data_IF_723531956737
#
_entry.id   IF_723531956737
#
_cell.length_a   1.000
_cell.length_b   1.000
_cell.length_c   1.000
_cell.angle_alpha   90.00
_cell.angle_beta   90.00
_cell.angle_gamma   90.00
#
_symmetry.space_group_name_H-M   'P 1'
#
loop_
_entity.id
_entity.type
_entity.pdbx_description
1 polymer ?
#
# COMPACT_ATOMS: atom_id res chain seq x y z
N UNK A 1 -27.19 45.94 -11.74
CA UNK A 1 -26.01 45.56 -12.82
C UNK A 1 -25.26 45.50 -11.88
N UNK A 2 -24.98 44.27 -11.17
CA UNK A 2 -23.29 44.23 -10.60
C UNK A 2 -22.51 43.15 -10.85
N UNK A 3 -21.37 43.52 -11.95
CA UNK A 3 -20.22 42.68 -11.40
C UNK A 3 -18.98 42.82 -10.43
N UNK A 4 -18.93 42.79 -9.52
CA UNK A 4 -17.72 42.71 -8.63
C UNK A 4 -16.84 41.89 -9.11
N UNK A 5 -15.39 41.89 -9.80
CA UNK A 5 -14.49 40.94 -9.68
C UNK A 5 -14.15 40.88 -8.45
N UNK A 6 -14.24 39.63 -7.99
CA UNK A 6 -13.82 39.32 -7.08
C UNK A 6 -11.79 39.21 -7.12
N UNK A 7 -11.70 39.87 -6.59
CA UNK A 7 -10.12 40.41 -6.17
C UNK A 7 -9.34 39.14 -6.07
N UNK A 8 -8.14 38.74 -6.30
CA UNK A 8 -7.35 37.68 -5.52
C UNK A 8 -6.91 38.20 -4.51
N UNK A 9 -7.83 37.82 -3.49
CA UNK A 9 -6.81 37.58 -1.65
C UNK A 9 -5.75 36.72 -1.84
N UNK A 10 -4.66 37.87 -1.06
CA UNK A 10 -3.62 36.98 -1.11
C UNK A 10 -3.59 35.81 -0.04
N UNK A 11 -3.79 34.44 -0.38
CA UNK A 11 -3.62 33.56 0.74
C UNK A 11 -2.35 32.29 0.69
N UNK A 12 -1.54 32.78 1.45
CA UNK A 12 -0.40 32.37 1.48
C UNK A 12 0.35 31.53 2.43
N UNK A 13 -0.86 31.39 3.83
CA UNK A 13 -0.31 31.19 4.78
C UNK A 13 -1.23 29.84 5.81
N UNK A 14 -2.63 29.88 5.51
CA UNK A 14 -3.30 28.90 6.35
C UNK A 14 -3.76 27.58 5.25
N UNK A 15 -3.86 27.02 4.49
CA UNK A 15 -4.04 26.01 3.21
C UNK A 15 -3.34 24.77 3.55
N UNK A 16 -2.06 25.24 4.07
CA UNK A 16 -0.86 24.23 4.16
C UNK A 16 -1.09 23.07 4.89
N UNK A 17 -2.23 22.95 5.91
CA UNK A 17 -1.78 21.40 6.84
C UNK A 17 -2.85 19.93 5.98
N UNK A 18 -1.77 18.80 5.79
CA UNK A 18 -1.68 17.96 5.74
C UNK A 18 -2.29 17.00 6.58
N UNK A 19 -3.88 16.51 6.38
CA UNK A 19 -3.99 15.84 7.68
C UNK A 19 -4.15 13.98 7.14
N UNK A 20 -4.02 13.63 6.29
CA UNK A 20 -3.51 12.20 5.91
C UNK A 20 -2.66 12.01 4.44
N UNK A 21 -2.02 11.23 4.25
CA UNK A 21 -1.36 11.18 2.49
C UNK A 21 -1.37 9.68 2.41
N UNK A 22 -1.85 9.30 1.22
CA UNK A 22 -2.27 7.46 1.01
C UNK A 22 -1.69 7.29 -0.17
N UNK A 23 -0.42 6.85 -0.54
CA UNK A 23 0.18 6.41 -1.80
C UNK A 23 -0.47 5.00 -2.46
N UNK A 24 -0.96 5.20 -4.03
CA UNK A 24 -1.10 3.58 -4.60
C UNK A 24 -0.30 3.22 -5.32
N UNK A 25 0.12 2.13 -6.23
CA UNK A 25 0.79 2.02 -7.09
C UNK A 25 1.93 3.37 -8.11
N UNK A 26 0.93 3.88 -8.53
CA UNK A 26 1.29 4.82 -9.33
C UNK A 26 0.48 6.13 -9.01
N UNK A 27 -0.19 6.85 -7.61
CA UNK A 27 -0.42 8.06 -7.28
C UNK A 27 -0.53 7.62 -5.77
N UNK A 28 -0.43 9.06 -5.88
CA UNK A 28 -1.18 10.11 -4.38
C UNK A 28 -2.09 10.43 -4.44
N UNK A 29 -2.45 10.34 -2.62
CA UNK A 29 -3.79 11.15 -2.06
C UNK A 29 -3.23 11.34 -1.29
N UNK A 30 -3.97 12.85 -0.81
CA UNK A 30 -3.93 13.65 0.33
C UNK A 30 -4.97 14.51 0.88
N UNK A 31 -5.46 14.56 2.06
CA UNK A 31 -6.49 15.15 2.48
C UNK A 31 -5.51 16.14 3.23
N UNK A 32 -6.31 17.22 2.75
CA UNK A 32 -5.85 18.81 3.03
C UNK A 32 -7.48 19.35 3.73
N UNK A 33 -7.67 20.71 4.10
CA UNK A 33 -9.13 21.17 3.75
C UNK A 33 -10.09 20.59 2.94
N UNK A 34 -9.99 19.48 1.90
CA UNK A 34 -10.26 19.55 0.64
C UNK A 34 -9.45 17.80 -0.05
N UNK A 35 -9.83 17.15 -0.87
CA UNK A 35 -9.08 15.93 -1.14
C UNK A 35 -8.51 16.56 -2.34
N UNK A 36 -7.50 16.79 -2.59
CA UNK A 36 -6.29 15.82 -4.14
C UNK A 36 -5.71 14.89 -3.92
N UNK A 37 -5.60 14.95 -5.22
CA UNK A 37 -5.01 13.48 -5.83
C UNK A 37 -3.73 13.84 -7.02
N UNK A 38 -2.66 12.88 -7.42
CA UNK A 38 -1.99 12.88 -8.48
C UNK A 38 -1.60 11.71 -8.92
N UNK A 39 -1.03 11.92 -10.01
CA UNK A 39 -0.02 10.38 -10.75
C UNK A 39 -0.63 10.10 -11.77
N UNK A 40 -0.66 8.71 -12.25
CA UNK A 40 -1.14 8.37 -13.55
C UNK A 40 -2.50 8.12 -13.35
N UNK A 41 -3.15 7.61 -14.91
CA UNK A 41 -4.09 7.16 -15.23
C UNK A 41 -5.71 6.54 -14.67
N UNK A 42 -6.29 7.93 -14.56
CA UNK A 42 -7.45 7.62 -14.54
C UNK A 42 -8.39 7.69 -12.91
N UNK A 43 -7.44 7.10 -12.16
CA UNK A 43 -7.23 6.43 -10.67
C UNK A 43 -7.84 7.92 -9.85
N UNK A 44 -7.68 9.11 -10.44
CA UNK A 44 -7.50 10.58 -9.37
C UNK A 44 -9.09 10.83 -9.16
N UNK A 45 -10.04 10.36 -9.61
CA UNK A 45 -11.16 10.52 -9.28
C UNK A 45 -12.00 11.88 -9.87
N UNK A 46 -11.36 12.63 -10.88
CA UNK A 46 -11.73 13.55 -11.75
C UNK A 46 -12.76 14.05 -12.93
N UNK A 47 -13.04 12.53 -13.13
CA UNK A 47 -14.00 12.34 -14.18
C UNK A 47 -13.24 12.08 -16.11
N UNK A 48 -11.89 12.28 -15.66
CA UNK A 48 -11.36 12.01 -16.81
C UNK A 48 -10.03 10.93 -16.32
N UNK A 49 -9.29 10.37 -17.73
CA UNK A 49 -8.06 9.36 -17.22
C UNK A 49 -6.74 9.94 -17.26
N UNK A 50 -6.83 11.70 -17.29
CA UNK A 50 -5.31 12.17 -17.34
C UNK A 50 -4.61 12.12 -16.35
N UNK A 51 -3.15 12.14 -16.38
CA UNK A 51 -1.89 12.05 -15.96
C UNK A 51 -2.09 13.07 -15.09
N UNK A 52 -1.64 13.50 -13.70
CA UNK A 52 -1.74 14.57 -13.07
C UNK A 52 -0.33 14.57 -12.34
N UNK A 53 0.87 16.03 -12.76
CA UNK A 53 1.97 15.99 -11.90
C UNK A 53 1.81 16.93 -10.68
N UNK A 54 0.81 17.68 -10.24
CA UNK A 54 0.90 18.35 -9.44
C UNK A 54 -0.65 18.08 -9.34
N UNK A 55 -0.73 17.96 -7.63
CA UNK A 55 -2.33 17.68 -6.47
C UNK A 55 -3.14 19.21 -7.16
N UNK A 56 -4.44 17.89 -7.28
CA UNK A 56 -5.72 18.45 -8.08
C UNK A 56 -6.39 18.48 -6.87
N UNK A 57 -7.59 18.87 -7.28
CA UNK A 57 -8.90 18.81 -6.10
C UNK A 57 -9.82 17.83 -6.72
N UNK A 58 -10.31 16.78 -5.90
CA UNK A 58 -11.42 15.50 -6.26
C UNK A 58 -12.59 16.86 -5.46
N UNK A 59 -13.17 17.44 -6.93
CA UNK A 59 -14.49 18.34 -6.78
C UNK A 59 -15.89 17.21 -6.32
N UNK A 60 -15.71 16.12 -6.92
CA UNK A 60 -16.92 15.11 -6.45
C UNK A 60 -16.73 15.12 -4.53
N UNK A 61 -15.54 15.28 -4.49
CA UNK A 61 -15.74 14.84 -2.95
C UNK A 61 -15.22 16.23 -1.80
N UNK A 62 -15.96 17.69 -2.62
CA UNK A 62 -15.91 18.98 -1.74
C UNK A 62 -16.77 18.77 -0.61
N UNK A 63 -16.77 18.75 0.64
CA UNK A 63 -17.88 19.45 1.43
C UNK A 63 -17.80 18.21 2.61
N UNK A 64 -17.03 16.94 1.63
CA UNK A 64 -17.39 15.60 2.52
C UNK A 64 -16.62 15.84 3.55
N UNK A 65 -16.85 14.94 4.89
CA UNK A 65 -15.48 15.04 5.98
C UNK A 65 -15.70 13.76 5.47
N UNK A 66 -13.57 13.11 5.27
CA UNK A 66 -13.26 12.39 4.73
C UNK A 66 -12.45 11.77 6.69
N UNK A 67 -12.70 10.07 6.61
CA UNK A 67 -11.99 9.84 8.01
C UNK A 67 -10.71 9.17 7.94
N UNK A 68 -11.26 8.99 6.70
CA UNK A 68 -9.86 7.47 6.19
C UNK A 68 -10.02 7.03 4.36
N UNK A 69 -8.72 6.98 4.06
CA UNK A 69 -8.18 6.81 2.41
C UNK A 69 -7.77 5.68 2.42
N UNK A 70 -8.28 4.52 1.33
CA UNK A 70 -7.47 3.88 0.66
C UNK A 70 -6.78 3.59 -0.46
N UNK A 71 -5.57 3.68 -0.93
CA UNK A 71 -5.24 3.19 -2.28
C UNK A 71 -4.75 1.89 -2.80
N UNK A 72 -5.30 1.23 -3.27
CA UNK A 72 -4.61 0.49 -4.38
C UNK A 72 -4.21 0.37 -5.57
N UNK A 73 -3.32 -0.42 -6.25
CA UNK A 73 -2.97 -0.29 -7.17
C UNK A 73 -4.04 1.06 -8.37
N UNK A 74 -4.70 0.48 -9.02
CA UNK A 74 -5.54 1.35 -9.73
C UNK A 74 -7.29 2.01 -9.20
N UNK A 75 -7.36 1.53 -7.99
CA UNK A 75 -8.68 1.89 -7.32
C UNK A 75 -8.58 2.72 -5.69
N UNK A 76 -8.99 4.05 -5.51
CA UNK A 76 -9.17 4.49 -3.84
C UNK A 76 -10.38 4.38 -3.43
N UNK A 77 -10.61 4.39 -2.55
CA UNK A 77 -12.10 4.49 -1.53
C UNK A 77 -11.96 5.28 -0.38
N UNK A 78 -12.79 5.62 -0.44
CA UNK A 78 -12.58 7.04 0.74
C UNK A 78 -13.99 6.87 1.99
N UNK A 79 -13.57 6.90 3.29
CA UNK A 79 -14.72 6.41 4.21
C UNK A 79 -14.96 8.11 4.83
N UNK A 80 -16.25 8.30 4.52
CA UNK A 80 -17.06 9.59 5.58
C UNK A 80 -17.57 9.63 6.71
N UNK A 81 -18.11 10.95 6.64
CA UNK A 81 -19.00 10.81 8.30
C UNK A 81 -20.17 10.15 7.50
N UNK A 82 -20.66 10.40 6.46
CA UNK A 82 -21.47 9.84 5.70
C UNK A 82 -21.86 8.50 5.30
N UNK A 83 -20.90 8.09 4.96
CA UNK A 83 -20.82 6.35 4.11
C UNK A 83 -19.66 7.02 3.45
N UNK A 84 -19.62 5.43 2.48
CA UNK A 84 -18.02 5.28 1.97
C UNK A 84 -18.60 5.49 0.27
N UNK A 85 -17.06 5.91 -0.32
CA UNK A 85 -17.27 6.45 -1.93
C UNK A 85 -15.86 5.53 -2.00
N UNK A 86 -16.20 5.33 -3.37
CA UNK A 86 -15.25 4.71 -4.19
C UNK A 86 -15.22 4.74 -5.91
N UNK A 87 -13.76 4.89 -6.40
CA UNK A 87 -13.13 5.17 -7.78
C UNK A 87 -12.29 4.28 -8.33
N UNK A 88 -11.98 4.46 -9.47
CA UNK A 88 -10.96 3.69 -10.56
C UNK A 88 -11.09 2.88 -11.13
N UNK A 89 -10.52 1.82 -11.12
CA UNK A 89 -10.50 0.34 -12.04
C UNK A 89 -11.67 -0.75 -11.44
N UNK A 90 -12.30 -1.33 -12.27
CA UNK A 90 -13.60 -1.81 -11.80
C UNK A 90 -13.76 -3.25 -12.10
N UNK A 91 -12.95 -3.59 -13.50
CA UNK A 91 -13.04 -4.89 -14.09
C UNK A 91 -13.18 -6.26 -13.57
N UNK A 92 -12.77 -6.80 -11.63
CA UNK A 92 -12.79 -7.58 -10.91
C UNK A 92 -14.55 -7.21 -10.05
N UNK A 93 -14.49 -5.99 -10.42
CA UNK A 93 -15.74 -5.75 -8.69
C UNK A 93 -15.33 -5.12 -7.87
N UNK A 94 -13.87 -4.41 -7.67
CA UNK A 94 -13.17 -3.97 -6.57
C UNK A 94 -13.69 -2.85 -5.99
N UNK A 95 -14.34 -2.03 -7.44
CA UNK A 95 -15.64 -1.28 -7.07
C UNK A 95 -16.62 -1.46 -5.61
N UNK A 96 -16.94 -2.62 -5.61
CA UNK A 96 -18.10 -3.20 -5.10
C UNK A 96 -19.78 -2.85 -5.61
N UNK A 97 -19.78 -2.18 -6.38
CA UNK A 97 -21.00 -1.32 -7.16
C UNK A 97 -21.65 -2.40 -7.78
N UNK A 98 -21.58 -3.98 -7.77
CA UNK A 98 -22.24 -5.33 -8.59
C UNK A 98 -22.59 -4.80 -10.12
N UNK A 99 -20.98 -4.42 -10.09
CA UNK A 99 -20.71 -3.87 -12.10
C UNK A 99 -19.39 -4.28 -12.16
N UNK A 100 -18.73 -4.09 -13.39
CA UNK A 100 -17.61 -4.79 -13.66
C UNK A 100 -16.81 -3.38 -14.48
N UNK A 101 -17.63 -2.41 -14.13
CA UNK A 101 -17.52 -0.81 -15.45
C UNK A 101 -16.51 -0.29 -14.23
N UNK A 102 -15.49 0.27 -14.77
CA UNK A 102 -14.73 1.26 -14.47
C UNK A 102 -15.71 2.67 -13.48
N UNK A 103 -15.48 3.27 -12.72
CA UNK A 103 -15.57 4.80 -12.62
C UNK A 103 -14.61 5.49 -12.21
N UNK A 104 -14.70 7.13 -12.87
CA UNK A 104 -13.70 7.80 -12.96
C UNK A 104 -13.79 8.62 -11.96
N UNK A 105 -14.96 8.90 -11.12
CA UNK A 105 -15.49 9.59 -10.10
C UNK A 105 -16.18 8.70 -8.69
N UNK A 106 -15.53 9.58 -7.95
CA UNK A 106 -16.58 8.59 -6.63
C UNK A 106 -17.87 8.51 -6.30
N UNK A 107 -18.29 7.14 -6.24
CA UNK A 107 -19.59 6.23 -6.45
C UNK A 107 -19.71 6.04 -4.76
N UNK A 108 -20.77 5.79 -4.17
CA UNK A 108 -21.22 5.48 -3.09
C UNK A 108 -21.88 3.64 -2.96
N UNK A 109 -21.12 2.99 -2.46
CA UNK A 109 -21.18 1.71 -2.33
C UNK A 109 -22.69 1.49 -1.60
N UNK A 110 -23.85 0.96 -2.66
CA UNK A 110 -25.36 0.83 -1.79
C UNK A 110 -25.21 -0.20 -1.20
N UNK A 111 -24.30 -1.50 -1.33
CA UNK A 111 -24.37 -2.39 -0.26
C UNK A 111 -24.16 -2.23 1.13
N UNK A 112 -23.60 -1.42 1.98
CA UNK A 112 -23.42 -0.64 2.95
C UNK A 112 -24.34 0.43 4.13
N UNK A 113 -25.25 0.45 2.49
CA UNK A 113 -26.18 1.02 3.65
C UNK A 113 -27.05 0.49 5.13
N UNK A 114 -26.69 1.12 5.86
CA UNK A 114 -27.28 0.42 7.39
C UNK A 114 -25.82 -0.20 7.62
N UNK A 115 -24.75 0.26 6.95
CA UNK A 115 -23.80 -0.81 7.61
C UNK A 115 -22.73 0.72 7.96
N UNK A 116 -22.25 0.78 9.27
CA UNK A 116 -21.06 2.22 9.47
C UNK A 116 -19.94 1.08 9.37
N UNK A 117 -19.11 1.48 8.63
CA UNK A 117 -17.86 1.52 8.03
C UNK A 117 -17.11 2.24 8.94
N UNK A 118 -15.52 1.26 9.66
CA UNK A 118 -14.93 1.82 10.18
C UNK A 118 -13.60 2.16 9.51
N UNK A 119 -13.45 1.11 8.43
CA UNK A 119 -11.91 1.46 7.58
C UNK A 119 -11.88 0.25 6.46
N UNK A 120 -11.30 1.09 5.49
CA UNK A 120 -11.03 0.33 4.66
C UNK A 120 -9.64 0.08 4.16
N UNK A 121 -9.39 -1.00 2.86
CA UNK A 121 -8.23 -1.37 2.78
C UNK A 121 -8.28 -2.12 1.34
N UNK A 122 -7.06 -1.30 0.42
CA UNK A 122 -7.54 -1.90 -1.47
C UNK A 122 -5.72 -2.23 -1.39
N UNK A 123 -6.13 -3.71 -2.01
CA UNK A 123 -4.55 -4.34 -2.77
C UNK A 123 -4.73 -4.35 -4.73
N UNK A 124 -4.67 -4.79 -5.25
CA UNK A 124 -3.99 -4.93 -7.38
C UNK A 124 -5.52 -4.59 -7.11
N UNK A 125 -6.62 -5.44 -7.23
CA UNK A 125 -7.87 -5.61 -7.61
C UNK A 125 -8.87 -6.36 -7.03
N UNK A 126 -8.21 -5.94 -5.35
CA UNK A 126 -9.50 -6.59 -4.56
C UNK A 126 -9.83 -5.56 -3.09
N UNK A 127 -10.41 -5.60 -2.37
CA UNK A 127 -10.69 -4.24 -1.21
C UNK A 127 -11.19 -5.29 -0.23
N UNK A 128 -10.88 -4.84 1.12
CA UNK A 128 -11.19 -5.45 2.21
C UNK A 128 -12.21 -4.24 3.36
N UNK A 129 -13.04 -4.44 3.74
CA UNK A 129 -13.65 -3.21 5.25
C UNK A 129 -13.68 -4.14 6.19
N UNK A 130 -14.13 -3.14 7.46
CA UNK A 130 -14.54 -3.24 8.41
C UNK A 130 -15.67 -2.36 8.87
N UNK A 131 -16.59 -3.37 9.53
CA UNK A 131 -17.38 -2.21 10.34
C UNK A 131 -17.16 -2.07 11.53
N UNK A 132 -18.17 -1.16 11.89
CA UNK A 132 -17.53 -0.41 13.58
C UNK A 132 -18.16 -1.40 14.21
N UNK A 133 -18.97 -2.61 13.92
CA UNK A 133 -19.36 -3.76 14.71
C UNK A 133 -18.46 -4.92 15.14
N UNK A 134 -17.37 -4.77 14.02
CA UNK A 134 -15.71 -5.13 14.05
C UNK A 134 -16.25 -6.31 12.67
N UNK A 135 -17.52 -6.15 11.86
CA UNK A 135 -17.45 -7.43 10.94
C UNK A 135 -15.90 -7.18 9.80
N UNK A 136 -15.78 -8.41 9.06
CA UNK A 136 -14.81 -8.35 7.93
C UNK A 136 -15.58 -8.28 6.90
N UNK A 137 -15.18 -7.61 6.11
CA UNK A 137 -15.67 -7.81 4.19
C UNK A 137 -15.17 -7.78 3.24
N UNK A 138 -15.05 -8.39 2.54
CA UNK A 138 -14.09 -8.73 0.86
C UNK A 138 -14.76 -8.60 -0.31
N UNK A 139 -14.07 -7.88 -1.13
CA UNK A 139 -14.83 -7.79 -2.72
C UNK A 139 -13.66 -7.80 -4.05
N UNK A 140 -14.32 -7.51 -4.77
CA UNK A 140 -13.22 -7.93 -6.00
C UNK A 140 -12.92 -9.05 -6.68
N UNK A 141 -11.33 -9.06 -6.94
CA UNK A 141 -10.60 -10.23 -7.31
C UNK A 141 -10.47 -11.54 -6.23
N UNK A 142 -10.89 -12.49 -6.19
CA UNK A 142 -10.45 -13.47 -5.56
C UNK A 142 -10.22 -14.47 -5.31
N UNK A 143 -9.85 -14.93 -6.78
CA UNK A 143 -8.63 -16.07 -7.08
C UNK A 143 -7.52 -16.46 -6.24
N UNK A 144 -6.63 -16.01 -5.66
CA UNK A 144 -5.98 -16.23 -4.47
C UNK A 144 -6.67 -16.89 -3.17
N UNK A 145 -7.76 -16.28 -2.82
CA UNK A 145 -8.96 -17.01 -1.79
C UNK A 145 -8.03 -15.28 -0.61
N UNK A 146 -8.02 -14.28 -1.52
CA UNK A 146 -7.76 -12.90 -0.70
C UNK A 146 -8.34 -12.43 -0.42
N UNK A 147 -10.19 -12.81 -0.74
CA UNK A 147 -11.59 -12.22 -0.15
C UNK A 147 -11.52 -12.51 1.68
N UNK A 148 -11.06 -13.95 1.79
CA UNK A 148 -11.46 -14.40 2.85
C UNK A 148 -12.65 -15.12 2.91
N UNK A 149 -13.09 -15.64 1.85
CA UNK A 149 -14.80 -16.06 2.11
C UNK A 149 -14.79 -17.75 1.65
N UNK A 150 -13.56 -18.13 1.74
CA UNK A 150 -13.68 -19.98 1.80
C UNK A 150 -13.58 -20.42 0.18
N UNK A 151 -13.30 -19.38 -1.29
CA UNK A 151 -13.61 -19.90 -2.41
C UNK A 151 -12.90 -19.07 -2.99
N UNK A 152 -12.35 -19.07 -4.43
CA UNK A 152 -11.71 -18.54 -5.56
C UNK A 152 -12.61 -17.41 -6.37
N UNK A 153 -13.51 -17.15 -5.89
CA UNK A 153 -14.34 -16.21 -6.99
C UNK A 153 -14.48 -14.79 -6.65
N UNK A 154 -14.43 -14.02 -7.33
CA UNK A 154 -14.74 -12.94 -7.81
C UNK A 154 -15.76 -12.18 -7.14
N UNK A 155 -16.15 -10.87 -6.52
CA UNK A 155 -17.01 -10.49 -5.79
C UNK A 155 -17.48 -9.38 -6.28
N UNK A 156 -18.61 -8.63 -7.05
CA UNK A 156 -18.92 -7.50 -7.35
C UNK A 156 -19.65 -6.62 -6.18
N UNK A 157 -19.95 -7.09 -5.22
CA UNK A 157 -20.65 -6.23 -4.49
C UNK A 157 -19.58 -7.03 -3.01
N UNK A 158 -19.44 -5.99 -1.72
CA UNK A 158 -18.92 -6.10 -0.06
C UNK A 158 -19.81 -7.61 0.18
N UNK A 159 -19.03 -8.43 0.14
CA UNK A 159 -19.66 -9.60 1.15
C UNK A 159 -18.70 -10.25 2.77
N UNK A 160 -19.59 -10.43 3.98
CA UNK A 160 -19.28 -10.54 4.56
C UNK A 160 -18.44 -11.84 4.93
N UNK A 161 -16.88 -12.04 5.83
CA UNK A 161 -16.51 -12.73 5.90
C UNK A 161 -17.02 -13.50 7.42
N UNK A 162 -17.21 -14.71 7.35
CA UNK A 162 -18.06 -15.73 8.61
C UNK A 162 -17.28 -16.24 8.70
N UNK A 163 -16.28 -16.75 8.92
CA UNK A 163 -15.32 -18.01 9.49
C UNK A 163 -14.69 -17.19 10.61
N UNK A 164 -14.93 -16.76 11.36
CA UNK A 164 -14.31 -16.07 12.28
C UNK A 164 -14.54 -16.10 13.98
N UNK A 165 -15.65 -17.13 13.84
CA UNK A 165 -15.97 -17.87 15.39
C UNK A 165 -16.12 -16.67 15.88
N UNK A 166 -17.48 -15.79 16.00
CA UNK A 166 -17.55 -14.55 16.81
C UNK A 166 -15.99 -13.56 16.95
N UNK A 167 -15.02 -13.50 16.28
CA UNK A 167 -14.24 -12.84 16.64
C UNK A 167 -13.99 -11.73 15.96
N UNK A 168 -14.25 -10.17 16.58
CA UNK A 168 -14.16 -8.91 15.89
C UNK A 168 -12.74 -8.70 15.43
N UNK A 169 -13.02 -7.94 13.85
CA UNK A 169 -11.81 -7.07 14.08
C UNK A 169 -11.82 -5.62 14.16
N UNK A 170 -10.43 -5.02 14.63
CA UNK A 170 -10.20 -4.23 14.93
C UNK A 170 -9.63 -3.29 13.42
N UNK A 171 -8.91 -3.97 12.69
CA UNK A 171 -7.92 -3.52 11.39
C UNK A 171 -7.69 -4.41 10.56
N UNK A 172 -7.81 -4.08 9.30
CA UNK A 172 -7.58 -4.44 7.97
C UNK A 172 -6.63 -3.89 6.94
N UNK A 173 -5.46 -4.56 6.53
CA UNK A 173 -4.61 -4.44 5.56
C UNK A 173 -4.45 -4.79 4.51
N UNK A 174 -4.38 -4.43 3.20
CA UNK A 174 -4.19 -5.45 1.87
C UNK A 174 -2.46 -5.17 1.40
N UNK A 175 -2.10 -6.00 0.83
CA UNK A 175 -0.85 -6.21 0.49
C UNK A 175 -1.33 -6.59 -1.15
N UNK A 176 -0.67 -6.67 -2.43
CA UNK A 176 -0.97 -6.71 -4.15
C UNK A 176 -2.37 -7.97 -4.10
N UNK A 177 -1.63 -9.53 -3.20
CA UNK A 177 -2.73 -10.20 -3.35
C UNK A 177 -3.26 -11.22 -2.33
N UNK A 178 -3.04 -10.59 -0.76
CA UNK A 178 -2.91 -11.28 0.54
C UNK A 178 -3.57 -9.89 1.28
N UNK A 179 -3.81 -10.42 2.18
CA UNK A 179 -4.80 -9.29 3.04
C UNK A 179 -4.62 -10.00 4.72
N UNK A 180 -4.45 -8.68 5.30
CA UNK A 180 -3.89 -9.11 6.60
C UNK A 180 -5.28 -8.12 7.51
N UNK A 181 -5.47 -8.83 8.50
CA UNK A 181 -6.40 -8.21 9.71
C UNK A 181 -6.31 -8.83 11.15
N UNK A 182 -6.40 -7.74 12.14
CA UNK A 182 -6.32 -8.09 13.67
C UNK A 182 -7.36 -7.65 14.29
N UNK A 183 -7.80 -8.82 14.96
CA UNK A 183 -8.86 -8.69 16.06
C UNK A 183 -8.64 -7.35 17.06
N UNK A 184 -9.65 -7.75 17.83
CA UNK A 184 -10.01 -6.73 18.88
C UNK A 184 -9.01 -7.27 19.84
N UNK A 185 -8.79 -8.38 20.33
CA UNK A 185 -7.85 -8.59 21.29
C UNK A 185 -6.64 -8.32 20.94
N UNK A 186 -5.85 -7.99 19.61
CA UNK A 186 -4.62 -8.18 19.15
C UNK A 186 -4.37 -9.06 18.38
N UNK A 187 -5.02 -9.95 18.41
CA UNK A 187 -4.64 -11.44 16.89
C UNK A 187 -4.41 -11.35 15.70
N UNK A 188 -3.23 -12.03 14.94
CA UNK A 188 -3.54 -11.45 13.75
C UNK A 188 -3.64 -12.34 12.62
N UNK A 189 -4.28 -11.93 11.76
CA UNK A 189 -4.91 -13.00 10.84
C UNK A 189 -4.43 -12.81 9.24
N UNK A 190 -4.50 -13.99 8.66
CA UNK A 190 -3.49 -13.57 7.21
C UNK A 190 -4.22 -14.45 6.60
N UNK A 191 -4.83 -14.25 5.49
CA UNK A 191 -5.38 -14.91 3.99
C UNK A 191 -5.09 -14.70 2.69
N UNK A 192 -5.09 -15.01 1.74
CA UNK A 192 -4.54 -14.90 0.46
C UNK A 192 -3.66 -15.51 -0.10
N UNK A 193 -2.22 -14.85 -1.18
CA UNK A 193 -1.40 -15.50 -1.99
C UNK A 193 -0.29 -15.83 -1.10
N UNK A 194 -0.04 -16.71 -0.73
CA UNK A 194 1.59 -17.28 0.43
C UNK A 194 2.69 -17.64 -0.52
N UNK A 195 2.84 -16.92 -1.67
CA UNK A 195 3.94 -17.90 -2.99
C UNK A 195 5.51 -17.50 -2.26
N UNK A 196 5.32 -16.46 -1.69
CA UNK A 196 6.94 -15.97 -1.14
C UNK A 196 6.74 -16.27 0.12
N UNK A 197 5.67 -16.98 1.13
CA UNK A 197 5.76 -17.04 2.39
C UNK A 197 4.82 -15.52 2.95
N UNK A 198 4.44 -14.69 2.49
CA UNK A 198 3.71 -13.58 2.67
C UNK A 198 2.29 -13.68 4.18
N UNK A 199 2.17 -14.85 4.21
CA UNK A 199 1.13 -15.23 4.68
C UNK A 199 1.78 -15.51 6.12
N UNK A 200 3.12 -16.17 6.66
CA UNK A 200 3.70 -15.93 7.88
C UNK A 200 3.78 -17.07 8.75
N UNK A 201 2.95 -18.56 7.69
CA UNK A 201 2.52 -19.59 8.26
C UNK A 201 3.91 -21.23 8.30
N UNK A 202 4.74 -20.41 7.87
CA UNK A 202 5.86 -20.94 8.08
C UNK A 202 6.00 -21.96 6.75
N UNK A 203 5.31 -21.65 5.72
CA UNK A 203 5.08 -22.66 4.49
C UNK A 203 4.84 -21.34 3.36
N UNK A 204 4.35 -22.08 2.55
CA UNK A 204 3.92 -21.40 1.15
C UNK A 204 2.35 -21.22 0.61
N UNK A 205 2.08 -21.81 1.18
CA UNK A 205 0.73 -22.14 1.29
C UNK A 205 -0.95 -21.02 0.67
N UNK A 206 -1.92 -20.98 -0.15
CA UNK A 206 -2.66 -19.78 -0.11
C UNK A 206 -4.09 -20.50 0.63
N UNK A 207 -3.94 -19.28 1.80
CA UNK A 207 -5.34 -19.26 2.96
C UNK A 207 -6.97 -18.57 2.11
N UNK A 208 -7.43 -19.07 1.86
CA UNK A 208 -9.21 -18.96 1.57
C UNK A 208 -9.77 -18.63 2.32
N UNK A 209 -9.67 -18.66 3.84
CA UNK A 209 -10.07 -17.77 4.68
C UNK A 209 -9.25 -17.35 5.35
N UNK A 210 -9.69 -16.36 6.87
CA UNK A 210 -8.49 -15.80 7.47
C UNK A 210 -7.96 -16.80 8.21
N UNK A 211 -6.59 -17.10 8.37
CA UNK A 211 -5.93 -17.86 9.20
C UNK A 211 -4.81 -17.19 10.14
N UNK A 212 -4.83 -18.05 11.88
CA UNK A 212 -4.45 -16.82 13.00
C UNK A 212 -2.61 -17.21 12.51
N UNK A 213 -1.94 -16.05 12.30
CA UNK A 213 0.15 -16.63 12.57
C UNK A 213 -0.01 -16.97 13.78
N UNK A 214 -0.13 -18.35 14.19
CA UNK A 214 0.55 -18.62 15.22
C UNK A 214 2.13 -18.35 16.32
N UNK A 215 2.61 -18.03 15.15
CA UNK A 215 3.97 -17.38 15.77
C UNK A 215 4.34 -16.27 16.25
N UNK A 216 3.14 -15.38 16.24
CA UNK A 216 2.51 -14.12 16.85
C UNK A 216 1.53 -14.18 17.71
N UNK A 217 0.98 -15.16 18.38
CA UNK A 217 -0.44 -15.53 19.36
C UNK A 217 0.02 -14.78 20.65
N UNK A 218 0.96 -14.57 20.94
CA UNK A 218 1.71 -13.40 22.34
C UNK A 218 1.72 -12.63 22.11
N UNK A 219 1.53 -12.06 20.94
CA UNK A 219 2.47 -10.58 20.54
C UNK A 219 0.88 -9.77 20.30
N UNK A 220 0.20 -8.37 21.08
CA UNK A 220 -0.77 -7.62 20.53
C UNK A 220 -0.17 -6.99 19.55
N UNK A 221 -0.50 -7.19 18.40
CA UNK A 221 -0.27 -6.30 17.22
C UNK A 221 -1.25 -4.62 17.28
N UNK A 222 -0.66 -3.66 16.90
CA UNK A 222 -1.17 -2.24 17.09
C UNK A 222 -1.30 -1.82 15.71
N UNK A 223 -0.36 -2.34 14.61
CA UNK A 223 -0.21 -1.83 12.96
C UNK A 223 0.02 -2.73 12.25
N UNK A 224 -0.45 -2.77 11.11
CA UNK A 224 -0.05 -3.93 10.06
C UNK A 224 -0.12 -3.30 8.66
N UNK A 225 0.68 -3.63 7.89
CA UNK A 225 0.85 -2.98 6.43
C UNK A 225 1.39 -4.13 5.61
N UNK A 226 0.71 -4.26 4.12
CA UNK A 226 1.07 -5.01 3.14
C UNK A 226 1.20 -4.54 2.32
N UNK A 227 2.87 -5.47 1.44
CA UNK A 227 3.34 -4.56 0.70
C UNK A 227 3.16 -5.24 -0.67
N UNK A 228 3.83 -5.63 -1.82
CA UNK A 228 3.78 -6.02 -3.03
C UNK A 228 3.11 -7.93 -2.75
N UNK A 229 4.70 -8.30 -2.05
CA UNK A 229 4.82 -9.67 -1.40
C UNK A 229 5.24 -9.60 0.17
N UNK A 230 5.37 -8.64 0.72
CA UNK A 230 5.84 -9.11 1.96
C UNK A 230 4.95 -8.33 2.91
N UNK A 231 5.06 -8.54 4.37
CA UNK A 231 4.19 -7.94 5.55
C UNK A 231 4.91 -7.52 6.48
N UNK A 232 4.39 -6.59 7.11
CA UNK A 232 5.01 -5.64 8.44
C UNK A 232 3.93 -5.98 9.32
N UNK A 233 3.81 -6.33 10.31
CA UNK A 233 2.82 -6.26 11.83
C UNK A 233 4.31 -5.34 13.21
N UNK A 234 3.79 -4.46 13.71
CA UNK A 234 4.09 -3.92 14.81
C UNK A 234 3.02 -3.94 16.04
N UNK A 235 3.83 -4.78 16.99
CA UNK A 235 3.25 -4.60 18.17
C UNK A 235 3.12 -3.64 19.07
N UNK A 236 1.99 -3.98 19.71
CA UNK A 236 1.78 -2.79 20.97
C UNK A 236 2.98 -2.40 22.13
N UNK A 237 4.16 -2.97 22.15
CA UNK A 237 5.34 -3.21 22.95
C UNK A 237 6.44 -2.26 22.02
N UNK A 238 5.98 -2.14 20.93
CA UNK A 238 6.90 -1.36 19.84
C UNK A 238 8.26 -2.01 18.53
N UNK A 239 8.23 -3.17 18.66
CA UNK A 239 8.64 -4.83 17.76
C UNK A 239 8.08 -4.90 16.79
N UNK A 240 8.69 -4.44 15.46
CA UNK A 240 8.38 -4.63 14.22
C UNK A 240 8.69 -5.80 13.77
N UNK A 241 8.36 -6.90 13.24
CA UNK A 241 7.91 -8.16 12.42
C UNK A 241 7.60 -7.77 10.57
N UNK A 242 8.65 -8.84 10.22
CA UNK A 242 8.29 -8.59 8.83
C UNK A 242 8.59 -10.13 8.39
N UNK A 243 7.93 -10.04 7.24
CA UNK A 243 8.21 -11.61 6.57
C UNK A 243 7.78 -11.62 5.09
N UNK A 244 7.75 -12.59 4.36
CA UNK A 244 7.41 -12.88 3.10
C UNK A 244 8.59 -12.46 1.67
N UNK A 245 8.69 -12.23 0.51
CA UNK A 245 9.39 -11.90 -0.12
C UNK A 245 10.48 -10.96 -0.28
N UNK A 246 12.13 -11.27 -0.11
CA UNK A 246 13.45 -10.39 0.57
C UNK A 246 13.96 -10.11 -0.48
N UNK A 247 13.62 -10.64 -2.25
CA UNK A 247 14.58 -10.58 -2.68
C UNK A 247 15.94 -8.71 -3.04
N UNK A 248 15.13 -8.12 -2.76
CA UNK A 248 16.04 -6.75 -2.42
C UNK A 248 15.64 -6.30 -0.78
N UNK A 249 15.83 -6.95 0.14
CA UNK A 249 15.91 -6.70 1.37
C UNK A 249 14.90 -6.22 2.07
N UNK A 250 13.98 -6.18 1.56
CA UNK A 250 12.23 -5.10 1.94
C UNK A 250 12.04 -5.87 3.23
N UNK A 251 12.14 -7.15 3.71
CA UNK A 251 12.02 -7.64 4.98
C UNK A 251 12.74 -6.84 6.17
N UNK A 252 14.04 -6.76 5.81
CA UNK A 252 15.10 -5.83 6.66
C UNK A 252 15.84 -6.42 8.04
N UNK A 253 16.32 -7.54 7.35
CA UNK A 253 16.68 -8.81 8.65
C UNK A 253 18.55 -8.49 8.30
N UNK A 254 18.64 -8.05 7.32
CA UNK A 254 20.19 -7.99 7.12
C UNK A 254 20.45 -9.28 5.80
N UNK A 255 19.48 -10.19 5.01
CA UNK A 255 20.01 -10.86 4.07
C UNK A 255 18.78 -10.70 3.15
N UNK A 256 18.73 -11.29 2.10
CA UNK A 256 18.00 -11.38 1.30
C UNK A 256 17.34 -12.48 0.54
N UNK A 257 16.99 -13.49 1.57
CA UNK A 257 16.38 -14.90 1.73
C UNK A 257 14.70 -14.79 2.13
N UNK A 258 13.97 -15.25 0.79
CA UNK A 258 12.35 -15.00 1.63
C UNK A 258 12.17 -15.38 2.81
N UNK A 259 11.19 -14.99 3.33
CA UNK A 259 11.09 -15.55 4.70
C UNK A 259 9.64 -15.71 5.30
N UNK A 260 9.50 -17.10 5.06
CA UNK A 260 8.27 -17.95 6.01
C UNK A 260 6.98 -17.97 6.78
N UNK A 261 7.82 -16.88 8.17
CA UNK A 261 7.31 -16.61 9.41
C UNK A 261 7.78 -15.89 9.97
N UNK A 262 7.23 -14.96 10.95
CA UNK A 262 7.36 -13.77 11.52
C UNK A 262 8.97 -13.69 11.94
N UNK A 263 9.98 -12.70 11.46
CA UNK A 263 11.20 -12.25 11.82
C UNK A 263 10.96 -11.12 12.31
N UNK A 264 11.40 -10.89 13.81
CA UNK A 264 11.89 -9.36 14.03
C UNK A 264 12.92 -8.51 13.50
N UNK A 265 12.54 -7.28 12.95
CA UNK A 265 13.14 -6.36 12.49
C UNK A 265 14.36 -5.55 13.12
N UNK A 266 15.61 -5.88 13.00
CA UNK A 266 16.47 -5.35 14.00
C UNK A 266 17.28 -3.15 13.60
N UNK A 267 17.10 -2.62 14.66
CA UNK A 267 17.62 -1.19 13.78
C UNK A 267 19.09 -1.28 14.39
N UNK A 268 20.22 -0.19 13.75
CA UNK A 268 21.37 0.11 14.02
C UNK A 268 21.13 1.01 15.12
N UNK A 269 22.47 1.48 15.57
CA UNK A 269 22.55 2.33 16.81
C UNK A 269 24.06 3.24 15.87
N UNK A 270 23.88 4.14 16.15
CA UNK A 270 25.17 5.51 15.62
C UNK A 270 25.10 5.62 16.71
N UNK A 271 25.43 5.31 18.14
CA UNK A 271 26.63 5.22 19.27
C UNK A 271 27.68 4.10 19.61
N UNK A 272 27.86 2.76 18.51
CA UNK A 272 28.67 1.96 18.19
C UNK A 272 29.83 2.21 17.78
N UNK A 273 30.48 3.40 18.05
CA UNK A 273 31.91 3.58 17.65
C UNK A 273 33.49 2.56 17.68
N UNK A 274 32.55 1.62 18.04
CA UNK A 274 33.45 0.56 17.92
C UNK A 274 33.53 -1.10 18.29
N UNK A 275 31.97 -1.06 17.67
CA UNK A 275 31.37 -2.51 18.31
C UNK A 275 30.47 -3.00 16.96
N UNK A 276 30.15 -3.93 16.25
CA UNK A 276 29.57 -4.37 15.16
C UNK A 276 28.27 -4.99 16.07
N UNK A 277 28.10 -4.88 17.13
CA UNK A 277 27.19 -6.45 18.26
C UNK A 277 26.35 -5.69 18.57
N UNK A 278 26.29 -4.12 18.71
CA UNK A 278 25.07 -3.33 19.79
C UNK A 278 23.95 -3.16 18.98
N UNK A 279 22.78 -4.39 18.36
CA UNK A 279 22.08 -3.94 17.78
C UNK A 279 20.77 -3.48 19.46
N UNK A 280 20.23 -2.04 19.34
CA UNK A 280 18.96 -1.69 20.13
C UNK A 280 17.80 -2.36 20.13
N UNK A 281 16.80 -2.44 20.44
CA UNK A 281 15.49 -2.82 19.86
C UNK A 281 14.65 -1.33 20.37
N UNK A 282 14.78 -0.69 18.86
CA UNK A 282 14.18 0.72 19.24
C UNK A 282 12.86 0.69 18.82
N UNK A 283 12.10 1.37 19.49
CA UNK A 283 10.32 1.14 20.01
C UNK A 283 9.52 2.20 18.35
N UNK A 284 9.47 0.91 17.29
CA UNK A 284 8.95 1.72 16.13
C UNK A 284 7.32 1.80 16.75
N UNK A 285 7.18 3.52 15.97
CA UNK A 285 5.47 3.97 15.84
C UNK A 285 4.55 3.74 14.93
N UNK A 286 5.67 3.59 13.63
CA UNK A 286 4.74 3.71 12.65
C UNK A 286 5.18 2.72 11.35
N UNK A 287 4.72 2.04 10.27
CA UNK A 287 5.02 1.58 9.64
C UNK A 287 4.17 1.05 8.41
N UNK A 288 5.12 1.59 6.95
CA UNK A 288 4.22 1.41 5.69
C UNK A 288 4.79 0.54 4.56
N UNK A 289 4.58 -0.27 4.13
CA UNK A 289 5.42 -1.05 3.04
C UNK A 289 4.65 -0.37 1.20
N UNK A 290 6.08 -0.34 0.58
CA UNK A 290 5.77 0.01 -1.04
C UNK A 290 5.83 -1.66 -1.59
N UNK A 291 5.92 -1.64 -2.98
CA UNK A 291 5.78 -2.71 -3.73
C UNK A 291 7.15 -3.38 -2.99
N UNK A 292 7.83 -2.75 -2.61
CA UNK A 292 9.99 -3.27 -2.79
C UNK A 292 10.56 -2.61 -1.25
N UNK A 293 9.91 -1.92 -1.20
CA UNK A 293 10.65 -1.37 0.17
C UNK A 293 9.12 -0.94 1.41
N UNK A 294 9.95 -0.74 2.70
CA UNK A 294 9.38 -0.25 3.72
C UNK A 294 9.84 0.66 4.26
N UNK A 295 9.27 1.41 4.93
CA UNK A 295 8.99 2.63 5.79
C UNK A 295 9.13 2.58 7.13
N UNK A 296 9.75 3.21 8.44
CA UNK A 296 9.56 2.86 9.65
C UNK A 296 9.84 4.19 10.34
N UNK A 297 9.03 4.68 11.56
CA UNK A 297 9.01 5.84 12.44
C UNK A 297 9.33 5.08 13.64
N UNK A 298 10.35 5.04 14.49
CA UNK A 298 10.57 5.15 16.08
C UNK A 298 9.88 6.33 16.68
N UNK A 299 10.06 5.59 18.29
CA UNK A 299 9.48 6.95 19.20
C UNK A 299 10.30 8.36 19.42
N UNK A 300 11.41 7.92 19.13
CA UNK A 300 12.60 9.39 18.95
C UNK A 300 12.40 9.97 17.51
N UNK A 301 11.53 9.36 16.83
CA UNK A 301 10.86 10.59 15.51
C UNK A 301 12.09 10.36 14.14
N UNK A 302 13.23 9.27 14.78
CA UNK A 302 13.21 8.91 13.45
C UNK A 302 13.17 7.96 12.15
N UNK A 303 13.41 8.80 10.56
CA UNK A 303 12.61 7.69 10.09
C UNK A 303 13.32 6.92 9.32
N UNK A 304 13.04 5.39 9.08
CA UNK A 304 14.27 4.65 8.75
C UNK A 304 13.40 4.09 7.41
N UNK A 305 14.07 3.89 6.24
CA UNK A 305 13.60 3.15 5.46
C UNK A 305 15.00 1.79 4.75
N UNK A 306 14.29 0.97 4.14
CA UNK A 306 14.93 -0.09 3.39
C UNK A 306 14.14 -0.92 2.11
N UNK A 307 14.75 -1.93 1.57
CA UNK A 307 14.61 -2.73 0.11
C UNK A 307 14.86 -1.98 -1.09
N UNK A 308 14.63 -2.57 -2.06
CA UNK A 308 14.93 -1.52 -3.18
C UNK A 308 14.59 0.20 -3.54
N UNK A 309 15.92 0.60 -3.55
CA UNK A 309 16.26 1.80 -3.63
C UNK A 309 16.84 2.69 -5.21
N UNK A 310 16.50 1.70 -6.25
CA UNK A 310 17.07 2.25 -7.40
C UNK A 310 16.08 3.26 -7.93
N UNK A 311 14.84 3.86 -7.66
CA UNK A 311 14.93 5.03 -8.17
C UNK A 311 14.47 6.08 -6.57
N UNK A 312 15.33 6.03 -5.88
CA UNK A 312 15.80 7.16 -4.89
C UNK A 312 14.56 6.69 -3.69
N UNK A 313 13.30 6.09 -4.35
CA UNK A 313 12.38 6.03 -3.36
C UNK A 313 12.89 5.81 -1.74
N UNK A 314 13.89 5.12 -1.29
CA UNK A 314 14.97 4.65 0.00
C UNK A 314 15.14 6.26 0.84
N UNK A 315 15.11 7.33 -0.35
CA UNK A 315 15.53 8.65 0.38
C UNK A 315 16.84 9.12 1.16
N UNK A 316 17.82 8.37 0.56
CA UNK A 316 19.34 8.10 0.91
C UNK A 316 20.11 9.04 -0.09
N UNK A 317 19.77 10.01 -1.00
CA UNK A 317 20.54 10.48 -1.76
C UNK A 317 21.06 9.37 -2.48
N UNK A 318 21.17 8.08 -2.58
CA UNK A 318 21.41 7.13 -3.40
C UNK A 318 20.50 6.46 -3.83
N UNK A 319 21.44 5.67 -5.26
CA UNK A 319 20.46 4.75 -6.04
C UNK A 319 20.08 3.56 -5.64
N UNK A 320 21.01 2.90 -4.16
CA UNK A 320 21.28 1.35 -4.02
C UNK A 320 20.43 0.75 -3.08
N UNK A 321 20.12 -0.97 -3.26
CA UNK A 321 19.23 -1.42 -2.63
C UNK A 321 19.94 -1.49 -0.86
N UNK A 322 18.62 -1.57 0.06
CA UNK A 322 19.45 -1.92 1.24
C UNK A 322 18.62 -2.83 1.95
N UNK A 323 19.26 -3.70 2.55
CA UNK A 323 18.75 -4.93 3.20
C UNK A 323 18.49 -4.84 4.91
N UNK A 324 18.75 -4.28 5.36
CA UNK A 324 18.76 -3.67 6.95
C UNK A 324 18.20 -2.26 6.73
N UNK A 325 17.16 -2.01 7.70
CA UNK A 325 16.94 -0.39 7.99
C UNK A 325 18.14 0.44 8.04
N UNK A 326 18.13 1.45 7.28
CA UNK A 326 18.90 2.64 7.30
C UNK A 326 18.53 4.09 7.52
N UNK A 327 18.65 4.99 8.04
CA UNK A 327 18.07 6.55 8.78
C UNK A 327 18.15 7.24 7.53
N UNK A 328 16.88 8.07 7.44
CA UNK A 328 16.80 9.21 6.53
C UNK A 328 17.31 9.98 7.34
N UNK A 329 18.19 10.69 7.06
CA UNK A 329 19.13 11.94 7.47
C UNK A 329 18.68 12.91 7.41
N UNK A 330 17.77 13.15 6.11
CA UNK A 330 17.19 14.64 5.91
C UNK A 330 16.18 14.73 7.05
N UNK A 331 15.28 13.39 7.30
CA UNK A 331 13.96 13.61 7.86
C UNK A 331 14.21 13.44 9.24
N UNK A 332 15.13 12.88 10.05
CA UNK A 332 15.24 12.28 11.41
C UNK A 332 15.96 13.30 12.19
N UNK A 333 15.32 13.19 13.71
CA UNK A 333 16.10 14.09 14.55
C UNK A 333 17.55 13.72 15.01
N UNK A 334 18.18 12.49 14.74
CA UNK A 334 19.42 12.15 14.54
C UNK A 334 20.21 12.61 13.42
N UNK A 335 19.18 13.39 12.27
CA UNK A 335 19.74 13.64 11.08
C UNK A 335 20.16 15.59 10.95
N UNK A 336 19.27 16.00 10.10
CA UNK A 336 19.59 17.29 9.73
C UNK A 336 18.45 17.93 10.26
N UNK A 337 17.30 17.12 10.19
CA UNK A 337 15.80 17.46 10.73
C UNK A 337 15.24 18.55 9.82
N UNK A 338 15.50 18.20 8.35
CA UNK A 338 14.55 18.96 7.74
C UNK A 338 15.69 20.37 6.98
N UNK A 339 16.33 20.49 7.41
CA UNK A 339 17.32 21.87 7.06
C UNK A 339 17.75 21.84 5.60
N UNK A 340 17.81 21.04 4.81
CA UNK A 340 18.22 20.34 3.87
C UNK A 340 16.79 19.96 2.70
N UNK A 341 15.85 20.28 3.34
CA UNK A 341 14.62 19.48 2.33
C UNK A 341 14.13 21.13 1.72
N UNK A 342 14.90 21.20 0.21
CA UNK A 342 14.31 22.76 -0.81
C UNK A 342 13.29 21.85 -1.16
N UNK A 343 12.24 22.79 -1.73
CA UNK A 343 11.07 22.70 -2.61
C UNK A 343 11.98 22.03 -3.90
N UNK A 344 11.19 20.79 -4.79
CA UNK A 344 11.69 21.17 -5.66
C UNK A 344 11.65 21.64 -6.92
N UNK A 345 13.05 22.43 -7.33
CA UNK A 345 13.28 23.59 -7.77
C UNK A 345 12.32 22.82 -9.46
N UNK A 346 11.73 23.42 -10.10
CA UNK A 346 11.26 23.39 -11.27
C UNK A 346 12.08 23.11 -12.63
N UNK A 347 12.34 22.02 -12.77
CA UNK A 347 13.53 21.70 -14.09
C UNK A 347 13.03 22.51 -15.01
N UNK A 348 13.91 24.05 -15.53
CA UNK A 348 13.68 24.71 -16.39
C UNK A 348 13.49 23.78 -17.95
N UNK A 349 14.54 22.29 -17.99
CA UNK A 349 14.56 21.28 -19.08
C UNK A 349 13.37 20.51 -19.15
N UNK A 350 12.21 20.20 -18.27
CA UNK A 350 11.66 19.36 -18.46
C UNK A 350 10.66 19.82 -19.69
N UNK A 351 10.55 20.92 -20.31
CA UNK A 351 10.49 21.01 -21.69
C UNK A 351 10.54 19.59 -22.51
N UNK A 352 9.95 18.69 -22.27
CA UNK A 352 9.88 17.58 -23.97
C UNK A 352 10.92 16.86 -23.16
N UNK A 353 11.07 16.01 -22.42
CA UNK A 353 11.67 14.56 -22.09
C UNK A 353 10.29 13.74 -21.65
N UNK A 354 9.31 13.36 -23.07
CA UNK A 354 8.24 12.43 -22.75
C UNK A 354 9.33 10.84 -22.32
N UNK A 355 9.36 10.72 -21.31
CA UNK A 355 9.44 9.41 -21.08
C UNK A 355 8.32 8.36 -21.13
N UNK A 356 8.81 7.57 -21.49
CA UNK A 356 7.66 6.41 -21.95
C UNK A 356 7.67 5.80 -20.44
N UNK A 357 6.00 5.67 -20.58
CA UNK A 357 5.61 4.90 -19.22
C UNK A 357 6.48 3.65 -18.84
N UNK A 358 7.23 3.01 -19.72
CA UNK A 358 7.90 1.56 -19.69
C UNK A 358 9.44 1.64 -18.92
N UNK A 359 9.72 2.89 -19.12
CA UNK A 359 11.13 3.52 -18.76
C UNK A 359 10.65 4.13 -17.03
N UNK A 360 9.31 4.71 -16.82
CA UNK A 360 9.21 5.31 -15.15
C UNK A 360 9.55 3.94 -14.55
N UNK A 361 9.35 2.57 -14.66
CA UNK A 361 8.95 1.58 -13.97
C UNK A 361 10.19 0.78 -13.32
N UNK A 362 10.19 0.31 -12.23
CA UNK A 362 10.94 -0.69 -11.96
C UNK A 362 10.60 -2.13 -12.96
N UNK A 363 11.32 -2.35 -14.04
CA UNK A 363 11.23 -3.40 -15.29
C UNK A 363 11.23 -4.46 -14.13
N UNK A 364 10.49 -5.92 -14.68
CA UNK A 364 9.99 -7.17 -14.20
C UNK A 364 10.72 -7.71 -14.50
N UNK A 365 11.99 -8.24 -14.28
CA UNK A 365 12.61 -8.94 -15.40
C UNK A 365 11.99 -10.86 -15.20
N UNK A 366 11.56 -10.68 -16.92
CA UNK A 366 11.14 -11.83 -17.24
C UNK A 366 10.42 -12.28 -18.63
N UNK A 367 9.95 -10.59 -18.84
CA UNK A 367 9.49 -10.27 -20.19
C UNK A 367 10.02 -9.23 -20.97
N UNK A 368 10.84 -9.83 -21.82
CA UNK A 368 11.31 -9.33 -23.24
C UNK A 368 11.18 -10.41 -24.02
N UNK A 369 10.24 -10.59 -25.24
CA UNK A 369 9.97 -11.65 -26.76
C UNK A 369 10.52 -10.35 -27.82
N UNK A 370 11.34 -10.74 -28.08
CA UNK A 370 11.27 -10.85 -29.67
C UNK A 370 12.49 -11.37 -30.72
N UNK A 371 12.98 -12.87 -30.62
CA UNK A 371 13.37 -13.76 -31.73
C UNK A 371 14.68 -12.94 -32.67
N UNK A 372 15.36 -14.00 -32.64
CA UNK A 372 15.98 -14.31 -34.23
C UNK A 372 17.15 -15.78 -33.62
N UNK A 373 16.32 -16.57 -34.22
CA UNK A 373 17.83 -18.14 -34.67
C UNK A 373 18.65 -18.85 -33.62
N UNK A 374 18.55 -20.00 -33.29
CA UNK A 374 19.01 -21.11 -33.44
C UNK A 374 19.96 -21.54 -32.22
N UNK A 375 19.85 -22.33 -31.28
CA UNK A 375 20.75 -23.72 -31.09
C UNK A 375 20.25 -23.96 -29.84
N UNK A 376 20.33 -25.32 -29.33
CA UNK A 376 19.97 -26.31 -28.20
C UNK A 376 20.04 -26.08 -26.89
N UNK A 377 19.78 -26.40 -26.06
CA UNK A 377 19.98 -26.61 -24.83
C UNK A 377 19.17 -26.78 -23.36
N UNK A 378 18.39 -27.44 -23.03
CA UNK A 378 17.86 -28.18 -21.86
C UNK A 378 17.46 -26.99 -20.48
N UNK A 379 16.08 -26.89 -20.64
CA UNK A 379 15.49 -27.29 -19.04
C UNK A 379 15.16 -25.96 -17.78
N UNK A 380 13.83 -25.45 -17.72
CA UNK A 380 12.23 -25.73 -18.00
C UNK A 380 11.67 -25.20 -16.72
N UNK A 381 11.31 -24.15 -17.44
CA UNK A 381 10.19 -23.06 -16.91
C UNK A 381 8.92 -23.16 -17.28
N UNK A 382 8.08 -24.07 -16.82
CA UNK A 382 6.35 -23.68 -17.40
C UNK A 382 5.44 -23.21 -16.33
N UNK A 383 5.09 -21.66 -17.24
CA UNK A 383 3.10 -21.66 -17.26
C UNK A 383 3.00 -21.01 -15.79
N UNK A 384 2.78 -19.33 -15.62
CA UNK A 384 1.58 -18.73 -15.20
C UNK A 384 0.61 -18.29 -16.56
N UNK A 385 -0.37 -18.74 -16.83
CA UNK A 385 -1.80 -18.33 -18.15
C UNK A 385 -1.40 -17.38 -18.40
N UNK A 386 -1.02 -17.36 -19.34
CA UNK A 386 -0.10 -16.14 -20.63
C UNK A 386 -1.67 -15.33 -20.68
N UNK A 387 -2.76 -15.03 -20.36
CA UNK A 387 -3.24 -14.11 -20.59
C UNK A 387 -3.64 -12.55 -20.34
N UNK A 388 -2.27 -12.71 -19.07
CA UNK A 388 -2.65 -10.64 -18.38
C UNK A 388 -1.93 -10.12 -19.54
N UNK A 389 -1.16 -9.98 -20.12
CA UNK A 389 0.06 -9.37 -21.13
C UNK A 389 -0.69 -8.57 -22.59
N UNK A 390 -1.97 -8.93 -22.24
CA UNK A 390 -2.49 -8.13 -23.93
C UNK A 390 -3.76 -7.03 -23.43
N UNK A 391 -4.14 -6.47 -22.35
CA UNK A 391 -5.44 -5.50 -22.57
C UNK A 391 -4.67 -4.03 -21.84
N UNK A 392 -3.24 -3.95 -22.06
CA UNK A 392 -2.77 -2.45 -21.95
C UNK A 392 -3.25 -1.42 -22.90
N UNK A 393 -3.95 -2.02 -24.03
CA UNK A 393 -4.17 -0.92 -25.21
C UNK A 393 -5.73 -0.46 -25.44
N UNK A 394 -6.58 -0.29 -24.84
CA UNK A 394 -7.20 0.74 -25.39
C UNK A 394 -8.12 1.60 -24.39
#
# INVERSE_FOLDING_TARGET
MAEEEMSLIDVSGAFRQVLFISAGASHSVALLLFLVAWGDFGRLGHGNSSDLFTPQPIKALHGLRIKQIACGDSHCLAVTMEGEVQWGRNQNGQLGLGTTEDSPVPQKIKAFQGISIKMVAAGAEHTAAISKEGALYGWGWGRYGNLGLGDRNDRLVPEKVSTLNEEKMNMVACGWRHTISVSVTGRLYTYGWSKYGQLGHGDFEDHLVPYKVEALADSSIKQISGGWRHTMALTSDGKLYGWGWNKFGQVGVGDNTDICSPVQVKFPNDQAHSCYCCFQILKVVQVSCGWRHTLAITEEQNIFSWGRGTNGQLGHGESMDRNFPKIIEALSVEGSSGQQIESSKLDPLSGKSWVSPAERYAVVPGESGQTVNSEKGNGGDVDVPQNDAKRIRM
#
